data_IF_972269751630
#
_entry.id   IF_972269751630
#
_cell.length_a   1.000
_cell.length_b   1.000
_cell.length_c   1.000
_cell.angle_alpha   90.00
_cell.angle_beta   90.00
_cell.angle_gamma   90.00
#
_symmetry.space_group_name_H-M   'P 1'
#
loop_
_entity.id
_entity.type
_entity.pdbx_description
1 polymer ?
#
# COMPACT_ATOMS: atom_id res chain seq x y z
N UNK A 1 23.91 -14.59 -9.29
CA UNK A 1 24.67 -13.73 -8.03
C UNK A 1 23.70 -12.69 -7.67
N UNK A 2 23.07 -13.66 -6.90
CA UNK A 2 21.89 -12.67 -5.42
C UNK A 2 22.68 -12.08 -4.83
N UNK A 3 22.38 -10.43 -4.35
CA UNK A 3 23.02 -9.64 -3.62
C UNK A 3 22.21 -10.67 -2.45
N UNK A 4 22.82 -10.74 -1.03
CA UNK A 4 21.68 -10.99 0.30
C UNK A 4 21.60 -9.32 0.62
N UNK A 5 19.98 -9.33 1.35
CA UNK A 5 20.14 -7.95 1.83
C UNK A 5 20.89 -7.16 2.62
N UNK A 6 21.26 -6.27 2.13
CA UNK A 6 22.49 -4.89 2.67
C UNK A 6 21.19 -4.29 3.70
N UNK A 7 21.14 -5.29 4.82
CA UNK A 7 20.35 -4.52 5.88
C UNK A 7 21.02 -4.64 7.17
N UNK A 8 22.13 -3.63 6.94
CA UNK A 8 22.92 -4.05 7.93
C UNK A 8 22.56 -2.45 9.15
N UNK A 9 21.87 -3.03 9.88
CA UNK A 9 21.84 -1.85 10.99
C UNK A 9 22.93 -1.09 12.08
N UNK A 10 24.33 -2.12 11.73
CA UNK A 10 25.58 -1.78 11.78
C UNK A 10 25.90 -0.37 11.50
N UNK A 11 26.28 0.32 12.64
CA UNK A 11 27.26 1.58 12.16
C UNK A 11 27.56 1.73 10.87
N UNK A 12 26.93 2.15 9.93
CA UNK A 12 27.69 2.40 8.49
C UNK A 12 28.15 3.81 8.75
N UNK A 13 29.77 3.81 8.49
CA UNK A 13 30.81 5.00 8.85
C UNK A 13 30.39 5.72 7.72
N UNK A 14 29.60 5.11 6.98
CA UNK A 14 29.02 7.00 5.81
C UNK A 14 27.56 7.45 5.78
N UNK A 15 26.71 6.65 6.66
CA UNK A 15 25.54 7.01 6.87
C UNK A 15 25.62 7.84 8.02
N UNK A 16 25.53 9.14 7.45
CA UNK A 16 25.33 10.47 8.44
C UNK A 16 24.00 10.21 9.31
N UNK A 17 23.17 9.42 8.78
CA UNK A 17 21.97 9.25 9.93
C UNK A 17 22.11 8.99 11.60
N UNK A 18 21.66 9.26 11.93
CA UNK A 18 21.56 8.57 13.80
C UNK A 18 20.83 7.38 13.81
N UNK A 19 20.58 6.87 14.85
CA UNK A 19 20.28 5.47 14.83
C UNK A 19 18.30 5.43 14.74
N UNK A 20 17.82 6.26 15.28
CA UNK A 20 16.51 6.31 15.40
C UNK A 20 16.28 6.14 13.83
N UNK A 21 16.70 7.55 13.38
CA UNK A 21 16.86 7.97 11.85
C UNK A 21 16.91 6.73 10.50
N UNK A 22 17.95 5.92 10.95
CA UNK A 22 18.21 4.82 10.30
C UNK A 22 16.65 3.65 10.58
N UNK A 23 16.35 3.46 12.00
CA UNK A 23 15.03 2.39 12.13
C UNK A 23 13.86 2.98 11.41
N UNK A 24 13.96 4.35 11.48
CA UNK A 24 12.53 4.66 11.35
C UNK A 24 12.80 4.15 9.30
N UNK A 25 13.60 4.79 8.71
CA UNK A 25 13.92 4.59 7.21
C UNK A 25 13.74 2.74 6.63
N UNK A 26 14.56 2.23 8.09
CA UNK A 26 14.53 0.48 7.69
C UNK A 26 12.85 0.19 7.98
N UNK A 27 11.71 0.90 8.50
CA UNK A 27 10.42 0.58 9.13
C UNK A 27 9.83 0.73 7.93
N UNK A 28 10.25 2.59 6.70
CA UNK A 28 9.19 2.56 5.91
C UNK A 28 9.64 1.62 4.48
N UNK A 29 10.75 1.18 4.28
CA UNK A 29 11.52 0.26 3.55
C UNK A 29 10.78 -0.78 3.13
N UNK A 30 10.71 -1.24 4.74
CA UNK A 30 9.60 -3.05 4.64
C UNK A 30 8.32 -2.62 4.75
N UNK A 31 7.44 -1.38 4.77
CA UNK A 31 6.35 -1.11 4.98
C UNK A 31 5.96 -0.94 3.63
N UNK A 32 7.06 -0.11 2.87
CA UNK A 32 6.87 -0.23 1.48
C UNK A 32 6.88 -1.75 0.43
N UNK A 33 8.06 -2.37 0.13
CA UNK A 33 7.77 -3.20 0.13
C UNK A 33 6.58 -4.64 0.00
N UNK A 34 6.18 -4.56 1.44
CA UNK A 34 5.43 -5.32 1.83
C UNK A 34 4.02 -5.04 1.03
N UNK A 35 3.91 -3.65 1.11
CA UNK A 35 2.58 -3.33 0.59
C UNK A 35 2.56 -3.31 -0.93
N UNK A 36 4.00 -3.03 -1.95
CA UNK A 36 3.81 -3.48 -3.18
C UNK A 36 3.97 -5.16 -3.22
N UNK A 37 4.18 -6.09 -2.39
CA UNK A 37 3.83 -7.18 -2.53
C UNK A 37 2.25 -7.41 -2.82
N UNK A 38 1.92 -6.71 -1.55
CA UNK A 38 0.18 -7.15 -1.98
C UNK A 38 -0.95 -6.81 -2.87
N UNK A 39 0.11 -5.64 -2.99
CA UNK A 39 -0.47 -4.77 -4.78
C UNK A 39 -0.34 -5.67 -5.83
N UNK A 40 1.10 -6.52 -6.24
CA UNK A 40 1.09 -7.13 -7.18
C UNK A 40 0.58 -8.51 -6.73
N UNK A 41 0.44 -9.05 -5.79
CA UNK A 41 -0.03 -10.71 -5.32
C UNK A 41 -1.82 -10.43 -6.05
N UNK A 42 -2.47 -9.27 -5.54
CA UNK A 42 -4.16 -9.21 -5.36
C UNK A 42 -4.01 -8.72 -7.05
N UNK A 43 -3.35 -7.88 -8.01
CA UNK A 43 -2.76 -7.74 -9.42
C UNK A 43 -3.28 -9.16 -10.01
N UNK A 44 -2.36 -10.10 -9.75
CA UNK A 44 -2.10 -11.78 -10.62
C UNK A 44 -3.05 -12.31 -10.00
N UNK A 45 -3.80 -12.58 -8.74
CA UNK A 45 -4.87 -13.20 -8.31
C UNK A 45 -6.10 -12.66 -9.20
N UNK A 46 -6.53 -11.44 -9.38
CA UNK A 46 -7.69 -11.02 -10.04
C UNK A 46 -7.71 -11.12 -11.79
N UNK A 47 -6.52 -10.98 -12.12
CA UNK A 47 -6.27 -11.40 -13.56
C UNK A 47 -5.96 -12.65 -13.82
N UNK A 48 -5.79 -13.81 -12.72
CA UNK A 48 -6.36 -15.25 -13.41
C UNK A 48 -7.78 -15.30 -12.96
N UNK A 49 -8.63 -15.07 -11.86
CA UNK A 49 -9.77 -15.31 -11.96
C UNK A 49 -10.23 -14.69 -12.96
N UNK A 50 -9.98 -13.84 -13.74
CA UNK A 50 -10.47 -12.81 -14.94
C UNK A 50 -10.04 -13.53 -16.38
N UNK A 51 -9.29 -14.78 -16.06
CA UNK A 51 -8.66 -15.10 -17.26
C UNK A 51 -7.80 -14.09 -18.13
N UNK A 52 -6.81 -13.38 -17.34
CA UNK A 52 -6.32 -12.61 -18.31
C UNK A 52 -4.83 -13.04 -18.02
N UNK A 53 -4.17 -12.66 -18.96
CA UNK A 53 -2.44 -12.83 -18.66
C UNK A 53 -2.03 -12.05 -17.32
N UNK A 54 -0.60 -12.45 -16.99
CA UNK A 54 -0.24 -12.06 -15.77
C UNK A 54 0.01 -10.44 -16.68
N UNK A 55 0.17 -9.49 -15.68
CA UNK A 55 0.65 -8.56 -15.79
C UNK A 55 2.02 -8.13 -16.56
N UNK A 56 2.23 -7.38 -17.19
CA UNK A 56 3.50 -6.89 -18.15
C UNK A 56 3.81 -5.29 -17.71
N UNK A 57 5.47 -5.42 -17.18
CA UNK A 57 5.96 -4.50 -16.57
C UNK A 57 6.05 -2.99 -17.63
N UNK A 58 5.71 -3.42 -18.86
CA UNK A 58 6.31 -2.14 -19.61
C UNK A 58 4.66 -1.14 -19.70
N UNK A 59 3.59 -2.55 -19.67
CA UNK A 59 2.19 -1.96 -19.98
C UNK A 59 1.90 -0.73 -19.17
N UNK A 60 1.50 0.36 -19.43
CA UNK A 60 1.24 1.33 -18.89
C UNK A 60 -0.20 1.28 -18.11
N UNK A 61 -1.01 0.67 -18.68
CA UNK A 61 -2.21 -0.10 -18.17
C UNK A 61 -2.15 -1.00 -16.92
N UNK A 62 -1.72 -1.85 -17.04
CA UNK A 62 -0.92 -2.40 -16.35
C UNK A 62 -0.29 -2.01 -14.72
N UNK A 63 0.06 -1.20 -14.80
CA UNK A 63 1.33 -0.37 -13.72
C UNK A 63 -0.18 0.61 -13.52
N UNK A 64 -0.90 1.36 -13.66
CA UNK A 64 -1.82 1.86 -13.25
C UNK A 64 -3.16 1.27 -12.37
N UNK A 65 -3.33 -0.04 -13.52
CA UNK A 65 -4.03 -1.11 -11.85
C UNK A 65 -3.52 -1.61 -10.61
N UNK A 66 -2.10 -1.22 -10.74
CA UNK A 66 -1.26 -2.13 -9.98
C UNK A 66 -1.00 -0.59 -8.92
N UNK A 67 -0.80 0.49 -9.29
CA UNK A 67 -0.69 1.67 -8.57
C UNK A 67 -2.59 2.00 -8.13
N UNK A 68 -3.54 1.66 -8.54
CA UNK A 68 -4.61 1.65 -8.28
C UNK A 68 -5.23 0.68 -6.67
N UNK A 69 -4.71 -0.40 -6.86
CA UNK A 69 -4.80 -1.84 -5.76
C UNK A 69 -3.84 -1.18 -4.78
N UNK A 70 -3.02 -0.55 -5.10
CA UNK A 70 -1.61 -0.21 -3.55
C UNK A 70 -2.34 1.12 -2.98
N UNK A 71 -2.70 1.80 -4.11
CA UNK A 71 -3.53 2.97 -3.47
C UNK A 71 -4.83 2.64 -2.00
N UNK A 72 -5.73 1.89 -2.76
CA UNK A 72 -6.68 1.42 -2.33
C UNK A 72 -6.57 0.24 -1.32
N UNK A 73 -5.42 -0.35 -0.77
CA UNK A 73 -4.67 -1.26 -0.04
C UNK A 73 -4.50 -0.35 1.20
N UNK A 74 -3.60 1.04 1.01
CA UNK A 74 -3.02 1.97 1.92
C UNK A 74 -4.04 2.45 2.26
N UNK A 75 -5.10 2.98 1.50
CA UNK A 75 -6.33 3.62 2.29
C UNK A 75 -7.37 2.53 3.13
N UNK A 76 -7.46 1.48 3.18
CA UNK A 76 -7.86 0.26 3.94
C UNK A 76 -7.27 0.47 4.71
N UNK A 77 -6.22 -0.05 4.96
CA UNK A 77 -5.23 -0.42 6.02
C UNK A 77 -5.06 0.74 7.20
N UNK A 78 -5.19 2.11 6.28
CA UNK A 78 -5.25 3.21 7.11
C UNK A 78 -6.35 2.97 8.30
N UNK A 79 -7.68 3.09 7.61
CA UNK A 79 -8.99 3.21 8.19
C UNK A 79 -9.42 2.48 9.03
N UNK A 80 -8.43 1.10 8.63
CA UNK A 80 -8.96 0.01 10.01
C UNK A 80 -8.03 0.23 11.03
N UNK A 81 -6.46 0.42 11.03
CA UNK A 81 -5.55 1.23 12.19
C UNK A 81 -5.76 2.20 12.61
N UNK A 82 -6.20 2.80 11.86
CA UNK A 82 -6.93 4.53 13.31
C UNK A 82 -7.93 3.97 13.98
N UNK A 83 -8.85 3.26 13.65
CA UNK A 83 -10.09 2.94 14.23
C UNK A 83 -9.70 2.93 15.94
N UNK A 84 -9.77 3.53 16.81
CA UNK A 84 -9.72 3.23 18.48
C UNK A 84 -8.41 3.58 19.03
N UNK A 85 -7.58 4.12 17.98
CA UNK A 85 -6.42 4.73 18.28
C UNK A 85 -6.94 5.90 19.60
N UNK A 86 -5.80 6.20 20.42
CA UNK A 86 -5.97 7.52 21.42
C UNK A 86 -5.77 8.84 20.35
N UNK A 87 -6.46 10.00 20.94
CA UNK A 87 -6.13 10.85 20.15
C UNK A 87 -4.35 11.58 19.90
N UNK A 88 -3.56 11.32 20.65
CA UNK A 88 -2.01 11.30 20.99
C UNK A 88 -1.46 10.98 19.70
N UNK A 89 -2.03 9.37 19.54
CA UNK A 89 -1.74 8.71 18.26
C UNK A 89 -1.93 8.77 17.29
N UNK A 90 -3.22 9.54 17.10
CA UNK A 90 -4.00 9.79 15.54
C UNK A 90 -2.41 11.28 15.33
N UNK A 91 -2.35 11.99 16.08
CA UNK A 91 -1.48 12.90 15.43
C UNK A 91 0.03 13.27 15.66
N UNK A 92 0.58 12.17 16.13
CA UNK A 92 1.27 11.12 15.81
C UNK A 92 1.23 11.09 14.10
N UNK A 93 0.53 10.00 13.51
CA UNK A 93 0.60 9.65 12.23
C UNK A 93 -0.27 10.72 11.65
N UNK A 94 -0.80 11.51 11.64
CA UNK A 94 -1.00 12.97 10.70
C UNK A 94 0.26 13.61 10.57
N UNK A 95 1.09 13.74 11.86
CA UNK A 95 2.04 14.68 11.44
C UNK A 95 3.41 14.30 10.62
N UNK A 96 3.11 12.91 10.37
CA UNK A 96 3.64 11.92 9.48
C UNK A 96 3.78 12.21 8.45
N UNK A 97 2.43 12.28 7.84
CA UNK A 97 1.49 12.45 7.02
C UNK A 97 1.77 13.85 6.21
N UNK A 98 1.80 14.69 6.85
CA UNK A 98 2.08 16.42 6.78
C UNK A 98 3.56 16.29 6.07
N UNK A 99 4.02 15.94 6.85
CA UNK A 99 5.60 15.75 6.58
C UNK A 99 6.29 15.33 5.28
N UNK A 100 5.42 14.32 4.46
CA UNK A 100 5.85 13.83 3.70
C UNK A 100 5.21 14.43 2.70
N UNK A 101 4.30 15.54 2.55
CA UNK A 101 3.94 16.58 1.40
C UNK A 101 2.67 16.06 0.99
N UNK A 102 2.57 16.59 -0.04
CA UNK A 102 0.94 16.54 -1.26
C UNK A 102 0.58 14.83 -2.15
N UNK A 103 1.92 14.02 -2.40
CA UNK A 103 1.35 12.91 -3.17
C UNK A 103 1.34 12.05 -2.01
N UNK A 104 0.05 11.34 -2.45
CA UNK A 104 -0.68 10.56 -1.68
C UNK A 104 0.07 9.38 -1.22
N UNK A 105 0.30 8.37 -2.24
CA UNK A 105 0.87 7.06 -1.73
C UNK A 105 2.18 7.36 -0.68
N UNK A 106 3.52 8.46 -1.33
CA UNK A 106 4.22 8.69 0.34
C UNK A 106 3.77 9.28 1.81
N UNK A 107 2.97 9.87 1.24
CA UNK A 107 2.01 10.36 2.96
C UNK A 107 1.04 8.97 3.10
N UNK A 108 0.54 8.38 2.54
CA UNK A 108 -0.21 7.08 2.62
C UNK A 108 0.98 6.36 3.81
N UNK A 109 2.07 5.62 3.25
CA UNK A 109 3.44 5.16 3.29
C UNK A 109 4.32 5.61 4.93
N UNK A 110 4.05 7.07 4.88
CA UNK A 110 4.82 7.98 6.24
C UNK A 110 3.73 7.97 7.18
N UNK A 111 2.68 7.45 7.20
CA UNK A 111 1.49 7.61 8.24
C UNK A 111 1.40 5.59 8.60
N UNK A 112 1.75 4.96 7.38
CA UNK A 112 2.02 3.52 8.20
C UNK A 112 3.07 3.56 8.60
N UNK A 113 4.16 4.20 8.42
CA UNK A 113 5.41 4.09 9.23
C UNK A 113 5.24 4.64 10.59
N UNK A 114 4.66 5.69 11.01
CA UNK A 114 4.13 6.22 12.40
C UNK A 114 3.32 4.78 13.35
N UNK A 115 2.55 4.48 12.60
CA UNK A 115 1.49 3.41 13.01
C UNK A 115 2.07 2.23 13.24
N UNK A 116 2.88 1.68 12.57
CA UNK A 116 4.11 0.54 12.75
C UNK A 116 4.95 0.62 14.31
N UNK A 117 5.54 1.93 14.15
CA UNK A 117 6.47 2.69 15.79
C UNK A 117 5.22 2.64 16.85
N UNK A 118 3.97 2.43 16.57
CA UNK A 118 3.07 3.04 17.76
C UNK A 118 2.55 1.67 18.07
N UNK A 119 1.72 0.93 17.15
CA UNK A 119 1.14 -0.45 17.49
C UNK A 119 2.39 -1.60 17.95
N UNK A 120 2.02 -2.66 18.40
CA UNK A 120 3.13 -3.07 19.04
C UNK A 120 2.56 -4.40 18.30
N UNK A 121 1.38 -4.38 17.70
CA UNK A 121 1.24 -5.66 17.14
C UNK A 121 0.97 -5.55 15.10
N UNK A 122 0.97 -4.20 14.99
CA UNK A 122 1.00 -3.92 13.52
C UNK A 122 1.25 -4.57 12.48
N UNK A 123 2.31 -5.81 12.37
CA UNK A 123 2.18 -6.63 11.67
C UNK A 123 1.29 -7.67 11.52
N UNK A 124 0.60 -8.16 12.80
CA UNK A 124 -0.48 -8.93 12.88
C UNK A 124 -1.49 -8.22 12.21
N UNK A 125 -2.09 -7.59 12.91
CA UNK A 125 -2.81 -6.52 12.43
C UNK A 125 -3.04 -6.57 10.50
N UNK A 126 -1.84 -6.24 10.26
CA UNK A 126 -1.36 -6.13 8.58
C UNK A 126 -1.93 -7.38 7.88
N UNK A 127 -1.48 -8.65 8.61
CA UNK A 127 -1.54 -9.74 8.01
C UNK A 127 -3.07 -9.68 7.69
N UNK A 128 -3.52 -10.03 9.26
CA UNK A 128 -4.87 -10.00 9.26
C UNK A 128 -6.34 -8.93 8.31
N UNK A 129 -5.51 -7.81 8.00
CA UNK A 129 -6.48 -7.23 6.98
C UNK A 129 -6.04 -7.42 5.58
N UNK A 130 -4.55 -7.79 4.96
CA UNK A 130 -4.41 -8.46 4.01
C UNK A 130 -5.27 -9.45 3.52
N UNK A 131 -4.97 -10.25 4.34
CA UNK A 131 -6.02 -11.49 4.05
C UNK A 131 -7.73 -11.37 3.80
N UNK A 132 -8.35 -10.44 4.79
CA UNK A 132 -9.59 -10.29 4.22
C UNK A 132 -10.00 -9.19 3.14
N UNK A 133 -8.99 -7.91 3.05
CA UNK A 133 -8.80 -7.37 1.65
C UNK A 133 -8.68 -7.68 0.84
N UNK A 134 -8.45 -8.88 0.46
CA UNK A 134 -7.81 -9.89 -0.81
C UNK A 134 -8.97 -10.74 -1.14
N UNK A 135 -9.36 -11.17 0.41
CA UNK A 135 -10.71 -12.46 -0.14
C UNK A 135 -11.79 -11.38 -0.48
N UNK A 136 -12.36 -10.39 0.00
CA UNK A 136 -13.09 -9.20 -0.49
C UNK A 136 -13.15 -8.76 -1.55
N UNK A 137 -11.82 -8.25 -1.99
CA UNK A 137 -11.62 -8.00 -3.91
C UNK A 137 -11.86 -9.42 -4.84
N UNK A 138 -11.94 -10.14 -4.39
CA UNK A 138 -12.01 -11.83 -5.54
C UNK A 138 -13.47 -12.22 -5.30
N UNK A 139 -13.84 -11.49 -4.16
CA UNK A 139 -15.20 -12.20 -4.07
C UNK A 139 -16.44 -11.09 -4.78
N UNK A 140 -15.35 -9.94 -4.99
CA UNK A 140 -16.68 -8.83 -5.31
C UNK A 140 -16.48 -9.12 -6.85
N UNK A 141 -18.19 -8.95 -7.77
CA UNK A 141 -18.37 -9.20 -9.17
C UNK A 141 -17.51 -7.96 -9.69
N UNK A 142 -16.94 -8.01 -10.59
CA UNK A 142 -16.36 -6.53 -11.54
C UNK A 142 -16.87 -5.99 -11.84
N UNK A 143 -16.56 -4.54 -11.37
CA UNK A 143 -17.17 -3.47 -11.82
C UNK A 143 -17.55 -3.17 -13.09
N UNK A 144 -18.92 -2.85 -13.48
CA UNK A 144 -19.40 -3.17 -15.36
C UNK A 144 -18.94 -2.14 -15.14
N UNK A 145 -18.01 -2.55 -16.44
CA UNK A 145 -17.70 -1.02 -17.45
C UNK A 145 -18.42 -0.86 -18.52
N UNK A 146 -19.83 -0.57 -18.51
CA UNK A 146 -20.78 -0.68 -19.33
C UNK A 146 -22.37 0.33 -19.00
N UNK A 147 -22.20 0.93 -17.65
CA UNK A 147 -23.18 1.88 -17.66
C UNK A 147 -23.31 3.46 -17.82
N UNK A 148 -22.14 3.77 -18.28
CA UNK A 148 -21.49 5.05 -18.97
C UNK A 148 -21.21 4.76 -20.15
N UNK A 149 -21.37 4.01 -21.13
CA UNK A 149 -21.02 3.80 -22.29
C UNK A 149 -22.61 3.79 -23.14
N UNK A 150 -23.41 3.69 -21.78
CA UNK A 150 -24.88 3.05 -22.55
C UNK A 150 -26.03 4.67 -22.55
N UNK A 151 -25.26 5.75 -21.62
CA UNK A 151 -25.79 7.08 -22.02
C UNK A 151 -25.28 8.13 -22.79
N UNK A 152 -24.04 7.98 -22.99
CA UNK A 152 -23.30 8.26 -24.23
C UNK A 152 -23.45 8.30 -25.79
N UNK A 153 -24.56 7.06 -25.70
CA UNK A 153 -25.21 6.59 -26.98
C UNK A 153 -26.14 6.83 -27.41
N UNK A 154 -27.09 7.11 -25.99
CA UNK A 154 -28.07 7.81 -25.90
C UNK A 154 -28.45 9.28 -26.59
N UNK A 155 -27.39 10.00 -25.91
CA UNK A 155 -27.47 11.50 -26.58
C UNK A 155 -26.68 11.98 -27.47
N UNK A 156 -26.69 10.58 -28.64
CA UNK A 156 -26.83 10.99 -29.88
C UNK A 156 -27.92 10.36 -31.36
N UNK A 157 -28.97 10.84 -30.84
CA UNK A 157 -30.05 10.47 -32.34
C UNK A 157 -30.61 12.07 -32.26
#
# INVERSE_FOLDING_TARGET
>A
MSTPFNTSLRRDPDDPRGLAERIEALVEERIEEAVEFVGMDLLIQLRRAQGRPAPEAKSAGDRQEYEGLVREWLLHLRGALLEGLAPEDLQKVSRAEEARGREEIPRLLAGQGALARTLPDYWQRFETLRVAFIQARLGAPPPRAGFLSRLLRRARL
#
